data_IF_711263436032
#
_entry.id   IF_711263436032
#
_cell.length_a   1.000
_cell.length_b   1.000
_cell.length_c   1.000
_cell.angle_alpha   90.00
_cell.angle_beta   90.00
_cell.angle_gamma   90.00
#
_symmetry.space_group_name_H-M   'P 1'
#
loop_
_entity.id
_entity.type
_entity.pdbx_description
1 polymer ?
#
# COMPACT_ATOMS: atom_id res chain seq x y z
N UNK A 1 -4.96 5.61 -3.62
CA UNK A 1 -4.36 7.00 -3.12
C UNK A 1 -2.31 6.60 -3.17
N UNK A 2 -2.30 6.05 -2.23
CA UNK A 2 -0.31 5.83 -2.76
C UNK A 2 0.38 5.73 -3.76
N UNK A 3 0.08 4.86 -4.69
CA UNK A 3 0.47 4.29 -6.04
C UNK A 3 1.02 5.69 -6.49
N UNK A 4 -0.50 6.35 -6.63
CA UNK A 4 -0.17 8.14 -7.60
C UNK A 4 0.58 8.76 -6.04
N UNK A 5 1.28 8.81 -5.25
CA UNK A 5 2.10 9.63 -4.77
C UNK A 5 3.30 9.14 -5.25
N UNK A 6 3.63 7.98 -4.72
CA UNK A 6 5.10 7.14 -5.02
C UNK A 6 5.17 6.89 -6.56
N UNK A 7 4.49 7.08 -7.11
CA UNK A 7 4.50 7.31 -9.28
C UNK A 7 5.26 9.05 -9.43
N UNK A 8 4.90 9.74 -8.60
CA UNK A 8 4.88 11.24 -9.20
C UNK A 8 5.88 12.05 -8.34
N UNK A 9 6.32 11.43 -7.61
CA UNK A 9 7.27 12.10 -6.45
C UNK A 9 8.68 11.40 -6.13
N UNK A 10 9.49 12.10 -6.19
CA UNK A 10 10.68 11.55 -5.82
C UNK A 10 11.06 10.82 -3.90
N UNK A 11 9.47 11.60 -3.40
CA UNK A 11 9.84 11.31 -2.09
C UNK A 11 9.26 9.68 -1.44
N UNK A 12 9.76 9.76 -0.55
CA UNK A 12 9.05 7.92 0.07
C UNK A 12 8.13 7.95 0.42
N UNK A 13 6.99 7.35 0.41
CA UNK A 13 5.40 7.28 1.21
C UNK A 13 5.98 5.71 2.05
N UNK A 14 5.20 5.63 3.31
CA UNK A 14 4.80 4.56 3.50
C UNK A 14 3.27 4.25 3.43
N UNK A 15 2.44 3.13 3.39
CA UNK A 15 1.67 2.52 3.17
C UNK A 15 0.96 1.04 4.16
N UNK A 16 0.36 1.82 5.55
CA UNK A 16 0.00 0.84 6.57
C UNK A 16 -1.39 0.20 6.72
N UNK A 17 -1.30 -0.94 6.23
CA UNK A 17 -2.77 -1.24 6.08
C UNK A 17 -3.13 -2.01 7.51
N UNK A 18 -4.42 -1.80 8.22
CA UNK A 18 -4.88 -2.68 9.43
C UNK A 18 -6.42 -3.17 8.88
N UNK A 19 -6.69 -4.91 9.59
CA UNK A 19 -7.66 -5.01 9.51
C UNK A 19 -9.26 -4.54 9.28
N UNK A 20 -9.08 -3.23 10.15
CA UNK A 20 -10.66 -3.42 10.02
C UNK A 20 -10.34 -1.43 10.56
N UNK A 21 -9.36 -0.62 10.48
CA UNK A 21 -9.75 0.66 10.76
C UNK A 21 -8.94 1.68 9.48
N UNK A 22 -8.99 0.72 8.49
CA UNK A 22 -8.36 1.48 7.13
C UNK A 22 -6.83 1.26 6.88
N UNK A 23 -6.66 2.03 6.21
CA UNK A 23 -5.09 2.14 6.03
C UNK A 23 -4.59 3.88 5.78
N UNK A 24 -3.52 3.49 6.46
CA UNK A 24 -2.60 4.93 6.56
C UNK A 24 -1.76 5.25 5.60
N UNK A 25 -1.64 6.28 4.86
CA UNK A 25 -0.03 6.72 4.04
C UNK A 25 0.41 7.95 4.53
N UNK A 26 1.60 7.88 4.42
CA UNK A 26 2.22 8.63 5.74
C UNK A 26 3.63 9.27 4.91
N UNK A 27 4.17 10.58 4.84
CA UNK A 27 5.72 10.53 4.47
C UNK A 27 5.99 11.17 5.86
N UNK A 28 7.64 11.82 5.91
CA UNK A 28 8.31 12.74 6.18
C UNK A 28 8.59 14.00 5.22
N UNK A 29 8.09 14.03 4.02
CA UNK A 29 8.95 14.86 3.00
C UNK A 29 9.74 14.52 2.43
N UNK A 30 10.62 13.62 2.85
CA UNK A 30 12.10 12.88 2.66
C UNK A 30 12.30 11.81 1.67
N UNK A 31 12.85 11.98 0.49
CA UNK A 31 13.57 10.90 -0.59
C UNK A 31 13.88 9.80 0.11
N UNK A 32 14.50 9.85 1.08
CA UNK A 32 15.54 8.56 1.73
C UNK A 32 15.08 7.47 2.85
N UNK A 33 13.93 7.98 3.48
CA UNK A 33 13.39 6.71 4.39
C UNK A 33 12.45 7.55 4.93
N UNK A 34 10.64 6.40 4.74
CA UNK A 34 10.16 6.62 5.99
C UNK A 34 9.74 5.50 7.19
N UNK A 35 9.23 6.46 8.42
CA UNK A 35 9.40 5.06 9.71
C UNK A 35 7.54 4.64 9.36
N UNK A 36 7.59 3.72 8.41
CA UNK A 36 6.19 3.02 8.57
C UNK A 36 6.34 1.95 9.37
N UNK A 37 7.70 0.90 9.50
CA UNK A 37 7.74 0.17 10.20
C UNK A 37 7.34 0.58 11.92
N UNK A 38 8.21 1.52 12.41
CA UNK A 38 8.14 2.17 13.44
C UNK A 38 6.11 2.51 14.20
N UNK A 39 5.52 3.22 12.85
CA UNK A 39 4.21 3.62 13.07
C UNK A 39 3.26 2.15 13.37
N UNK A 40 3.82 1.39 12.18
CA UNK A 40 2.97 0.38 12.24
C UNK A 40 3.07 -0.40 14.30
N UNK A 41 4.08 -0.60 14.13
CA UNK A 41 4.31 -1.26 15.51
C UNK A 41 3.18 -0.29 16.40
N UNK A 42 3.44 0.89 16.53
CA UNK A 42 2.94 2.28 17.56
C UNK A 42 1.29 1.73 16.85
N UNK A 43 1.19 1.43 15.98
CA UNK A 43 -0.35 1.22 15.78
C UNK A 43 -0.72 -0.15 16.48
N UNK A 44 0.30 -1.21 16.33
CA UNK A 44 -0.12 -2.46 16.88
C UNK A 44 -0.24 -2.78 18.48
N UNK A 45 0.57 -1.86 19.09
CA UNK A 45 0.69 -1.72 20.60
C UNK A 45 -0.59 -0.40 21.28
N UNK A 46 -0.94 -0.31 20.26
CA UNK A 46 -2.46 0.32 20.89
C UNK A 46 -3.89 -0.70 20.15
N UNK A 47 -3.23 -1.70 19.84
CA UNK A 47 -4.57 -2.81 19.68
C UNK A 47 -4.86 -3.00 18.11
N UNK A 48 -4.32 -1.73 17.16
CA UNK A 48 -5.02 -2.43 15.95
C UNK A 48 -4.38 -3.76 15.42
N UNK A 49 -5.08 -4.68 14.17
CA UNK A 49 -4.12 -5.15 13.69
C UNK A 49 -3.37 -4.52 12.22
N UNK A 50 -2.29 -4.75 12.52
CA UNK A 50 -1.37 -4.38 11.19
C UNK A 50 -1.32 -5.56 10.13
N UNK A 51 -1.89 -5.18 8.69
CA UNK A 51 -1.89 -6.78 8.28
C UNK A 51 -0.54 -6.68 7.07
N UNK A 52 -0.19 -5.31 6.34
CA UNK A 52 0.96 -5.06 5.70
C UNK A 52 1.38 -4.05 5.80
N UNK A 53 3.12 -3.98 5.78
CA UNK A 53 3.73 -2.22 5.69
C UNK A 53 4.27 -2.38 4.24
N UNK A 54 3.76 -1.34 3.50
CA UNK A 54 4.79 -1.28 2.25
C UNK A 54 5.08 0.52 2.14
N UNK A 55 6.48 0.67 1.38
CA UNK A 55 6.84 1.71 1.24
C UNK A 55 7.10 1.62 -0.13
N UNK A 56 7.48 3.07 -0.71
CA UNK A 56 8.33 3.14 -1.90
C UNK A 56 9.45 3.49 -2.16
N UNK A 57 10.65 2.54 -2.66
CA UNK A 57 12.09 3.18 -3.25
C UNK A 57 11.90 4.17 -4.60
N UNK A 58 11.61 5.34 -4.17
CA UNK A 58 12.13 6.19 -5.77
C UNK A 58 12.73 6.36 -6.76
N UNK A 59 13.78 5.32 -6.18
CA UNK A 59 15.44 4.96 -7.01
C UNK A 59 15.01 3.32 -7.31
N UNK A 60 13.85 3.10 -7.59
CA UNK A 60 13.60 1.34 -7.80
C UNK A 60 15.09 0.49 -6.96
N UNK A 61 14.89 0.91 -6.05
CA UNK A 61 16.21 0.08 -5.33
C UNK A 61 15.27 -1.32 -4.52
N UNK A 62 16.01 -2.23 -4.74
CA UNK A 62 15.37 -3.90 -3.57
C UNK A 62 15.85 -3.16 -2.62
N UNK A 63 14.94 -3.80 -1.35
CA UNK A 63 15.23 -4.41 -0.07
C UNK A 63 16.46 -4.34 0.38
N UNK A 64 16.72 -3.57 1.88
CA UNK A 64 18.26 -3.57 1.78
C UNK A 64 18.17 -4.09 3.11
N UNK A 65 19.48 -4.09 3.89
CA UNK A 65 20.22 -4.56 4.99
C UNK A 65 19.99 -6.02 5.48
N UNK A 66 20.07 -7.11 4.19
CA UNK A 66 20.38 -8.24 4.10
C UNK A 66 21.48 -8.72 4.37
N UNK A 67 22.89 -8.01 4.23
CA UNK A 67 24.16 -8.57 4.54
C UNK A 67 24.05 -8.79 6.02
N UNK A 68 25.47 -9.88 6.06
CA UNK A 68 25.04 -9.95 7.71
C UNK A 68 26.14 -8.85 8.56
N UNK A 69 25.67 -9.08 9.20
CA UNK A 69 25.72 -7.90 10.63
C UNK A 69 25.51 -6.15 10.20
N UNK A 70 24.55 -6.30 9.15
CA UNK A 70 23.57 -4.79 9.00
C UNK A 70 22.70 -4.75 10.13
N UNK A 71 23.12 -3.68 10.64
CA UNK A 71 21.98 -2.97 11.91
C UNK A 71 20.87 -2.27 11.35
N UNK A 72 20.57 -1.87 9.83
CA UNK A 72 19.68 -0.89 9.49
C UNK A 72 18.82 -1.33 8.14
N UNK A 73 18.24 -0.55 7.49
CA UNK A 73 17.50 -1.02 6.47
C UNK A 73 16.30 -1.55 6.22
N UNK A 74 15.66 -2.22 5.52
CA UNK A 74 14.17 -2.90 5.80
C UNK A 74 13.99 -3.93 5.90
N UNK A 75 15.49 -5.16 6.09
CA UNK A 75 15.19 -6.12 6.97
C UNK A 75 15.47 -6.02 8.58
N UNK A 76 15.92 -5.14 8.52
CA UNK A 76 16.26 -4.82 10.12
C UNK A 76 14.70 -4.37 10.96
N UNK A 77 14.02 -3.31 9.47
CA UNK A 77 12.70 -2.08 10.15
C UNK A 77 11.87 -3.77 10.09
N UNK A 78 12.33 -4.82 9.39
CA UNK A 78 10.65 -5.71 9.38
C UNK A 78 10.53 -6.15 10.49
N UNK A 79 11.97 -6.97 11.48
CA UNK A 79 11.83 -7.20 12.71
C UNK A 79 11.34 -5.97 13.50
N UNK A 80 11.12 -5.24 13.87
CA UNK A 80 10.19 -4.43 14.66
C UNK A 80 8.63 -4.49 14.77
N UNK A 81 8.26 -5.51 13.99
CA UNK A 81 7.04 -6.12 14.01
C UNK A 81 6.97 -7.17 13.02
N UNK A 82 6.53 -8.22 13.18
CA UNK A 82 6.60 -9.69 12.53
C UNK A 82 5.31 -9.67 12.46
N UNK A 83 4.91 -9.81 13.73
CA UNK A 83 3.17 -10.47 13.84
C UNK A 83 2.48 -9.47 14.73
N UNK A 84 1.62 -8.89 14.29
CA UNK A 84 0.29 -8.26 14.84
C UNK A 84 -0.60 -8.81 15.26
N UNK A 85 -0.88 -8.99 16.50
CA UNK A 85 -1.96 -9.55 17.17
C UNK A 85 -2.50 -11.24 16.55
N UNK A 86 -1.52 -11.97 16.39
CA UNK A 86 -1.76 -13.19 15.46
C UNK A 86 -2.07 -13.42 14.50
N UNK A 87 -1.80 -11.78 13.33
CA UNK A 87 -1.80 -12.35 12.01
C UNK A 87 0.34 -11.79 11.48
N UNK A 88 0.46 -12.49 10.18
CA UNK A 88 1.76 -11.99 10.07
C UNK A 88 1.97 -10.71 9.27
N UNK A 89 2.58 -9.27 9.24
CA UNK A 89 2.41 -8.51 9.14
C UNK A 89 3.25 -9.09 7.47
N UNK A 90 2.75 -8.32 6.36
CA UNK A 90 3.32 -8.69 5.11
C UNK A 90 4.16 -7.44 4.37
N UNK A 91 5.18 -7.56 4.28
CA UNK A 91 6.01 -6.37 3.92
C UNK A 91 6.42 -6.96 2.50
N UNK A 92 6.14 -4.61 2.06
CA UNK A 92 6.37 -4.52 0.43
C UNK A 92 7.43 -3.58 0.59
N UNK A 93 8.75 -3.49 -0.71
CA UNK A 93 9.41 -1.97 -1.17
C UNK A 93 8.05 -2.22 -2.90
N UNK A 94 7.44 -0.60 -2.90
CA UNK A 94 6.98 -0.39 -4.38
C UNK A 94 8.19 0.52 -4.88
N UNK A 95 8.26 -0.56 -6.09
CA UNK A 95 9.12 0.18 -6.89
C UNK A 95 8.75 1.27 -8.16
N UNK A 96 8.72 2.27 -8.34
CA UNK A 96 7.66 3.37 -9.08
C UNK A 96 8.17 3.30 -10.27
N UNK A 97 9.17 3.17 -11.14
CA UNK A 97 9.18 2.95 -12.76
C UNK A 97 9.06 1.75 -13.09
N UNK A 98 8.89 0.60 -12.34
CA UNK A 98 8.49 -1.05 -12.94
C UNK A 98 6.92 -1.21 -12.57
N UNK A 99 6.13 -0.61 -11.53
CA UNK A 99 5.24 -0.64 -10.85
C UNK A 99 5.10 -2.21 -9.86
N UNK A 100 6.44 -2.97 -10.10
CA UNK A 100 6.29 -4.02 -8.99
C UNK A 100 6.49 -3.76 -7.35
N UNK A 101 5.92 -4.61 -6.77
CA UNK A 101 5.93 -5.04 -4.77
C UNK A 101 7.38 -6.09 -5.04
N UNK A 102 8.23 -5.41 -4.24
CA UNK A 102 9.42 -6.78 -3.87
C UNK A 102 8.75 -6.91 -2.39
N UNK A 103 8.67 -8.02 -2.19
CA UNK A 103 7.91 -8.88 -0.90
C UNK A 103 9.17 -9.40 -0.39
N UNK A 104 9.28 -8.94 0.87
CA UNK A 104 10.24 -9.48 1.78
C UNK A 104 10.55 -9.89 3.49
N UNK A 105 11.13 -10.63 3.93
CA UNK A 105 10.88 -10.72 5.38
C UNK A 105 11.95 -10.53 6.48
N UNK A 106 12.38 -10.66 7.51
CA UNK A 106 13.25 -10.58 8.29
C UNK A 106 14.49 -11.38 8.31
N UNK A 107 14.42 -12.29 6.84
CA UNK A 107 15.33 -13.05 6.43
C UNK A 107 15.87 -12.90 5.20
N UNK A 108 14.55 -12.84 4.13
CA UNK A 108 15.10 -13.01 2.58
C UNK A 108 14.22 -12.24 2.13
N UNK A 109 14.69 -11.27 0.85
CA UNK A 109 13.59 -11.01 -0.52
C UNK A 109 12.82 -12.54 -1.03
N UNK A 110 11.74 -12.52 -0.51
CA UNK A 110 10.63 -13.69 -1.34
C UNK A 110 10.41 -13.92 -2.39
N UNK A 111 10.37 -12.27 -3.16
CA UNK A 111 10.20 -12.31 -4.88
C UNK A 111 9.39 -10.88 -5.40
N UNK A 112 9.18 -10.57 -6.44
CA UNK A 112 8.44 -9.82 -6.90
C UNK A 112 7.16 -9.84 -7.59
N UNK A 113 6.16 -9.17 -8.02
CA UNK A 113 5.03 -9.09 -8.44
C UNK A 113 4.43 -7.77 -8.60
N UNK A 114 3.71 -7.56 -9.51
CA UNK A 114 2.57 -6.35 -10.09
C UNK A 114 1.70 -5.59 -8.92
N UNK A 115 2.45 -4.47 -8.72
CA UNK A 115 1.09 -4.18 -7.89
C UNK A 115 -0.61 -4.37 -8.00
N UNK A 116 -0.80 -4.11 -9.28
CA UNK A 116 -2.10 -4.80 -9.74
C UNK A 116 -2.76 -5.79 -10.05
N UNK A 117 -1.19 -6.92 -9.17
CA UNK A 117 -2.24 -8.13 -8.51
C UNK A 117 -2.56 -8.47 -7.63
N UNK A 118 -2.11 -7.58 -6.21
CA UNK A 118 -2.36 -7.31 -4.83
C UNK A 118 -3.26 -6.60 -4.97
N UNK A 119 -2.86 -5.17 -5.22
CA UNK A 119 -4.09 -4.12 -4.83
C UNK A 119 -5.05 -3.49 -6.10
N UNK A 120 -5.34 -4.49 -6.38
CA UNK A 120 -6.40 -3.98 -7.56
C UNK A 120 -7.40 -3.39 -7.61
N UNK A 121 -7.60 -1.85 -8.27
CA UNK A 121 -8.38 -0.94 -7.98
C UNK A 121 -9.82 -1.70 -8.25
N UNK A 122 -10.94 -1.88 -7.25
CA UNK A 122 -11.93 -2.14 -7.04
C UNK A 122 -12.77 -1.98 -8.58
N UNK A 123 -13.04 -2.43 -9.34
CA UNK A 123 -14.07 -2.25 -10.65
C UNK A 123 -15.13 -2.18 -10.41
N UNK A 124 -15.62 -1.96 -8.88
CA UNK A 124 -17.06 -1.00 -8.28
C UNK A 124 -17.53 0.09 -8.81
N UNK A 125 -17.61 0.66 -9.74
CA UNK A 125 -18.26 1.55 -10.40
C UNK A 125 -17.85 2.18 -11.97
N UNK A 126 -17.98 1.22 -12.67
CA UNK A 126 -18.85 1.65 -14.46
C UNK A 126 -20.35 0.77 -14.24
N UNK A 127 -20.89 1.37 -13.35
CA UNK A 127 -22.28 1.14 -13.93
C UNK A 127 -22.39 1.99 -15.14
N UNK A 128 -22.67 1.18 -16.38
CA UNK A 128 -22.59 1.95 -17.35
C UNK A 128 -23.91 2.96 -16.76
N UNK A 129 -23.84 4.25 -16.76
CA UNK A 129 -25.28 5.39 -16.99
C UNK A 129 -25.60 5.17 -18.58
N UNK A 130 -26.56 4.07 -18.73
CA UNK A 130 -27.83 4.56 -19.75
C UNK A 130 -28.29 5.86 -19.52
N UNK A 131 -28.09 6.52 -20.55
CA UNK A 131 -28.83 7.87 -19.98
C UNK A 131 -30.16 7.20 -20.80
N UNK A 132 -30.92 7.33 -19.56
CA UNK A 132 -32.76 7.26 -19.68
C UNK A 132 -32.76 8.06 -20.99
N UNK A 133 -33.77 7.79 -22.14
CA UNK A 133 -34.07 8.56 -22.90
C UNK A 133 -35.57 8.80 -22.47
N UNK A 134 -35.30 10.50 -21.75
CA UNK A 134 -36.74 11.31 -21.21
C UNK A 134 -37.70 11.38 -22.66
N UNK A 135 -38.50 10.47 -23.19
CA UNK A 135 -39.56 10.24 -24.21
C UNK A 135 -40.09 11.91 -23.95
N UNK A 136 -40.03 13.27 -24.38
CA UNK A 136 -41.22 14.22 -23.80
C UNK A 136 -42.71 13.53 -23.99
N UNK A 137 -43.30 13.50 -23.01
CA UNK A 137 -44.73 13.14 -22.47
C UNK A 137 -45.51 13.27 -24.00
N UNK A 138 -46.40 12.02 -24.37
CA UNK A 138 -48.04 11.90 -25.56
C UNK A 138 -49.07 12.17 -24.34
N UNK A 139 -49.19 13.19 -24.05
CA UNK A 139 -50.33 13.58 -23.03
C UNK A 139 -51.36 12.80 -22.96
N UNK A 140 -51.89 12.64 -21.77
CA UNK A 140 -53.41 11.59 -21.64
C UNK A 140 -54.23 12.48 -22.55
N UNK A 141 -55.28 11.54 -23.15
CA UNK A 141 -56.24 12.51 -23.87
C UNK A 141 -57.40 12.74 -22.99
N UNK A 142 -58.15 14.15 -23.39
CA UNK A 142 -59.04 14.76 -22.67
C UNK A 142 -60.31 13.86 -22.60
N UNK A 143 -61.02 13.95 -21.63
CA UNK A 143 -62.33 13.32 -21.07
C UNK A 143 -63.36 14.31 -21.94
#
# INVERSE_FOLDING_TARGET
MFKFFADNTKIEYGLINTQSNGSIVMTNNNESSVRASETAKKLSDRGQTVTSVVHNHPNNSNPSGFRKGDKSGDKYASTLLSYSHGYQVERYVYQPRTGNLIAYDEKNIIGSMSWGLVFRPSTARKHPTYALRQYPGIGLPPK
#
